data_IF_180158351690
#
_entry.id   IF_180158351690
#
_cell.length_a   1.000
_cell.length_b   1.000
_cell.length_c   1.000
_cell.angle_alpha   90.00
_cell.angle_beta   90.00
_cell.angle_gamma   90.00
#
_symmetry.space_group_name_H-M   'P 1'
#
loop_
_entity.id
_entity.type
_entity.pdbx_description
1 polymer ?
#
# COMPACT_ATOMS: atom_id res chain seq x y z
N UNK A 1 28.33 -0.78 -26.83
CA UNK A 1 27.78 -1.12 -26.16
C UNK A 1 26.61 -0.22 -26.25
N UNK A 2 25.02 -1.84 -26.84
CA UNK A 2 23.94 -0.97 -27.15
C UNK A 2 23.17 0.23 -25.99
N UNK A 3 22.88 1.34 -26.51
CA UNK A 3 22.69 2.20 -25.63
C UNK A 3 21.01 1.76 -25.07
N UNK A 4 20.68 1.23 -25.94
CA UNK A 4 19.09 0.27 -25.07
C UNK A 4 19.59 -0.73 -24.08
N UNK A 5 20.64 -1.21 -23.71
CA UNK A 5 20.61 -1.76 -22.70
C UNK A 5 21.64 -1.37 -21.58
N UNK A 6 21.93 0.23 -21.71
CA UNK A 6 22.49 0.94 -21.31
C UNK A 6 21.36 1.45 -19.80
N UNK A 7 20.34 1.84 -20.99
CA UNK A 7 18.96 2.48 -20.73
C UNK A 7 18.55 1.43 -19.68
N UNK A 8 17.85 0.56 -19.63
CA UNK A 8 17.76 -1.12 -19.50
C UNK A 8 18.21 -1.27 -17.95
N UNK A 9 19.30 -1.73 -18.10
CA UNK A 9 20.18 -0.83 -16.77
C UNK A 9 19.74 -0.35 -15.32
N UNK A 10 19.26 1.35 -16.03
CA UNK A 10 19.39 2.21 -15.46
C UNK A 10 17.99 2.20 -14.85
N UNK A 11 16.67 1.39 -15.67
CA UNK A 11 15.87 0.84 -14.92
C UNK A 11 15.32 0.05 -14.14
N UNK A 12 16.56 -0.91 -14.24
CA UNK A 12 16.30 -1.68 -13.54
C UNK A 12 16.98 -1.76 -11.61
N UNK A 13 18.14 -0.25 -12.09
CA UNK A 13 18.51 0.02 -10.67
C UNK A 13 17.27 1.22 -10.04
N UNK A 14 16.63 1.61 -10.91
CA UNK A 14 15.64 2.48 -10.37
C UNK A 14 14.42 1.63 -10.14
N UNK A 15 13.88 0.60 -10.71
CA UNK A 15 13.09 -0.02 -10.10
C UNK A 15 13.07 -0.65 -8.51
N UNK A 16 14.53 -1.37 -8.21
CA UNK A 16 15.28 -2.14 -7.09
C UNK A 16 15.36 -0.55 -6.13
N UNK A 17 15.59 0.31 -6.36
CA UNK A 17 16.09 1.87 -5.26
C UNK A 17 14.54 1.84 -4.82
N UNK A 18 13.44 2.62 -6.58
CA UNK A 18 11.67 2.21 -6.30
C UNK A 18 11.53 1.38 -4.28
N UNK A 19 11.55 0.20 -4.90
CA UNK A 19 11.11 -0.95 -4.35
C UNK A 19 11.59 -0.72 -3.16
N UNK A 20 12.77 -0.46 -2.58
CA UNK A 20 13.83 -0.46 -1.55
C UNK A 20 13.15 0.72 -0.93
N UNK A 21 12.82 1.94 -1.52
CA UNK A 21 12.23 3.82 -1.07
C UNK A 21 11.19 3.13 -0.42
N UNK A 22 9.90 2.05 -0.96
CA UNK A 22 9.13 1.52 -0.91
C UNK A 22 8.41 1.21 0.61
N UNK A 23 9.92 0.26 0.98
CA UNK A 23 9.64 -0.78 2.07
C UNK A 23 9.88 -0.02 3.20
N UNK A 24 10.46 1.23 2.98
CA UNK A 24 11.19 2.26 3.65
C UNK A 24 9.68 3.24 4.71
N UNK A 25 8.97 3.58 3.47
CA UNK A 25 7.70 4.06 3.76
C UNK A 25 6.82 3.23 3.75
N UNK A 26 6.38 1.99 3.96
CA UNK A 26 5.97 0.77 4.46
C UNK A 26 6.33 1.09 6.28
N UNK A 27 7.42 0.80 6.43
CA UNK A 27 7.68 0.62 7.68
C UNK A 27 7.56 2.08 8.37
N UNK A 28 7.39 3.31 7.87
CA UNK A 28 7.08 4.62 8.22
C UNK A 28 5.51 5.04 8.47
N UNK A 29 4.79 3.84 8.09
CA UNK A 29 3.33 4.03 7.60
C UNK A 29 3.07 5.28 6.95
N UNK A 30 4.24 5.88 5.78
CA UNK A 30 3.63 6.74 4.60
C UNK A 30 3.12 6.64 3.86
N UNK A 31 2.05 5.75 3.79
CA UNK A 31 0.96 5.35 2.75
C UNK A 31 0.96 5.95 1.91
N UNK A 32 1.00 7.22 1.89
CA UNK A 32 0.84 8.95 0.48
C UNK A 32 1.65 8.45 -0.10
N UNK A 33 3.06 8.14 0.22
CA UNK A 33 4.62 8.45 -0.50
C UNK A 33 4.60 6.57 -1.15
N UNK A 34 4.03 5.89 -0.67
CA UNK A 34 3.81 4.56 -1.09
C UNK A 34 2.88 4.77 -2.35
N UNK A 35 1.61 5.38 -2.57
CA UNK A 35 0.72 5.44 -3.37
C UNK A 35 1.81 6.04 -4.65
N UNK A 36 2.20 7.19 -4.63
CA UNK A 36 3.27 8.01 -5.44
C UNK A 36 4.16 7.18 -5.45
N UNK A 37 4.74 6.15 -4.92
CA UNK A 37 5.74 5.22 -5.41
C UNK A 37 5.29 3.74 -6.11
N UNK A 38 4.15 4.02 -5.91
CA UNK A 38 3.41 2.70 -7.23
C UNK A 38 3.18 3.51 -8.70
N UNK A 39 2.82 4.72 -8.68
CA UNK A 39 2.85 5.46 -10.42
C UNK A 39 3.96 5.50 -10.82
N UNK A 40 5.11 5.46 -10.40
CA UNK A 40 6.67 5.03 -10.30
C UNK A 40 7.18 3.88 -10.96
N UNK A 41 6.49 3.09 -10.18
CA UNK A 41 6.92 2.11 -10.33
C UNK A 41 5.72 1.77 -12.05
N UNK A 42 5.19 1.78 -11.42
CA UNK A 42 4.03 1.79 -13.12
C UNK A 42 4.83 2.46 -14.81
N UNK A 43 5.03 3.31 -13.94
CA UNK A 43 6.11 4.38 -15.26
C UNK A 43 7.79 3.42 -15.85
N UNK A 44 7.67 2.82 -14.41
CA UNK A 44 9.40 2.27 -15.18
C UNK A 44 9.15 0.83 -15.68
N UNK A 45 7.76 0.25 -15.30
CA UNK A 45 7.78 -1.05 -15.95
C UNK A 45 7.13 -0.73 -17.26
N UNK A 46 6.45 0.60 -17.88
CA UNK A 46 6.24 0.11 -18.81
C UNK A 46 7.47 0.82 -19.83
N UNK A 47 8.28 1.61 -19.32
CA UNK A 47 9.22 1.85 -20.31
C UNK A 47 10.29 0.25 -20.00
N UNK A 48 10.43 -0.33 -19.07
CA UNK A 48 10.88 -1.78 -19.19
C UNK A 48 10.59 -2.38 -20.18
N UNK A 49 9.04 -2.56 -20.10
CA UNK A 49 8.68 -3.68 -21.25
C UNK A 49 8.90 -2.94 -22.60
N UNK A 50 8.60 -1.57 -23.10
CA UNK A 50 8.84 -1.29 -24.17
C UNK A 50 10.44 -1.82 -24.51
N UNK A 51 11.43 -1.29 -23.75
CA UNK A 51 12.39 -1.37 -24.67
C UNK A 51 13.15 -2.87 -23.99
N UNK A 52 12.52 -3.70 -23.60
CA UNK A 52 12.73 -5.12 -23.67
C UNK A 52 12.19 -6.12 -24.99
N UNK A 53 10.82 -5.36 -25.55
CA UNK A 53 10.36 -5.46 -26.77
C UNK A 53 11.55 -5.44 -28.08
N UNK A 54 12.32 -4.18 -27.76
CA UNK A 54 12.38 -3.84 -29.13
C UNK A 54 14.41 -4.69 -28.72
N UNK A 55 14.69 -5.04 -27.74
CA UNK A 55 16.44 -5.78 -26.98
C UNK A 55 16.70 -7.20 -27.87
N UNK A 56 14.89 -8.35 -27.94
CA UNK A 56 14.84 -9.10 -27.99
C UNK A 56 15.33 -9.93 -26.70
N UNK A 57 15.14 -11.21 -26.19
CA UNK A 57 15.52 -12.08 -25.08
C UNK A 57 16.89 -12.67 -25.16
N UNK A 58 17.73 -12.46 -26.62
CA UNK A 58 18.86 -12.47 -26.64
C UNK A 58 20.49 -11.94 -26.17
N UNK A 59 19.21 -10.55 -25.65
CA UNK A 59 20.26 -9.75 -24.99
C UNK A 59 20.46 -9.64 -23.45
N UNK A 60 19.78 -10.45 -22.67
CA UNK A 60 19.11 -9.67 -21.29
C UNK A 60 20.42 -10.87 -21.03
N UNK A 61 21.48 -10.39 -20.40
CA UNK A 61 22.18 -11.30 -19.35
C UNK A 61 22.14 -12.18 -18.10
N UNK A 62 22.71 -13.21 -17.60
CA UNK A 62 21.48 -13.73 -16.65
C UNK A 62 21.76 -13.15 -15.66
N UNK A 63 22.91 -12.09 -15.28
CA UNK A 63 23.48 -11.49 -14.16
C UNK A 63 22.05 -10.14 -13.82
N UNK A 64 20.96 -9.43 -15.41
CA UNK A 64 20.08 -8.60 -14.98
C UNK A 64 18.66 -9.36 -14.63
N UNK A 65 18.73 -11.03 -15.18
CA UNK A 65 17.74 -11.75 -14.68
C UNK A 65 17.87 -12.35 -13.41
N UNK A 66 18.40 -12.03 -12.70
CA UNK A 66 18.84 -12.46 -11.06
C UNK A 66 18.46 -11.25 -10.70
N UNK A 67 19.02 -9.85 -11.00
CA UNK A 67 18.32 -8.47 -10.58
C UNK A 67 17.03 -8.53 -10.47
N UNK A 68 16.59 -8.58 -11.58
CA UNK A 68 15.15 -8.64 -11.95
C UNK A 68 14.07 -9.31 -11.09
N UNK A 69 15.37 -11.00 -10.46
CA UNK A 69 14.06 -11.59 -9.40
C UNK A 69 14.07 -11.06 -8.01
N UNK A 70 15.29 -10.71 -7.26
CA UNK A 70 15.17 -9.91 -6.65
C UNK A 70 14.57 -8.67 -6.11
N UNK A 71 14.22 -7.84 -6.87
CA UNK A 71 12.73 -6.94 -7.20
C UNK A 71 11.97 -7.37 -7.29
N UNK A 72 11.72 -8.88 -7.70
CA UNK A 72 10.13 -9.20 -7.69
C UNK A 72 10.32 -10.24 -6.43
N UNK A 73 10.69 -10.69 -5.58
CA UNK A 73 11.29 -10.83 -3.90
C UNK A 73 10.89 -9.86 -3.33
N UNK A 74 11.40 -8.87 -3.34
CA UNK A 74 11.14 -7.63 -2.60
C UNK A 74 9.92 -7.37 -2.92
N UNK A 75 9.23 -6.82 -3.73
CA UNK A 75 7.97 -6.29 -4.42
C UNK A 75 7.04 -6.89 -3.53
N UNK A 76 7.09 -8.96 -3.48
CA UNK A 76 6.00 -9.68 -3.05
C UNK A 76 6.43 -9.70 -1.45
N UNK A 77 7.43 -9.41 -0.68
CA UNK A 77 7.25 -9.02 0.29
C UNK A 77 6.87 -7.50 1.01
N UNK A 78 6.55 -6.74 0.08
CA UNK A 78 5.79 -5.09 0.09
C UNK A 78 4.41 -5.38 0.29
N UNK A 79 4.09 -6.60 -0.62
CA UNK A 79 2.55 -6.39 -0.98
C UNK A 79 1.98 -7.46 0.31
N UNK A 80 2.52 -8.52 0.83
CA UNK A 80 2.67 -9.41 1.81
C UNK A 80 2.25 -8.44 2.86
N UNK A 81 3.40 -7.55 3.28
CA UNK A 81 3.23 -6.77 4.55
C UNK A 81 1.96 -5.67 4.21
N UNK A 82 1.56 -4.48 3.02
CA UNK A 82 0.68 -4.10 2.65
C UNK A 82 -0.58 -4.30 2.94
N UNK A 83 -0.73 -5.86 2.76
CA UNK A 83 -2.04 -6.86 2.53
C UNK A 83 -2.51 -7.26 4.40
N UNK A 84 -0.80 -7.30 5.38
CA UNK A 84 -1.65 -7.32 6.12
C UNK A 84 -1.76 -5.93 7.57
N UNK A 85 -1.27 -5.11 6.98
CA UNK A 85 -1.15 -3.38 7.26
C UNK A 85 -2.98 -3.18 6.98
N UNK A 86 -3.41 -3.73 5.62
CA UNK A 86 -4.88 -3.11 5.30
C UNK A 86 -5.47 -4.12 6.06
N UNK A 87 -5.77 -5.56 6.44
CA UNK A 87 -6.24 -6.02 7.37
C UNK A 87 -6.53 -6.12 8.78
N UNK A 88 -5.13 -5.64 9.41
CA UNK A 88 -5.25 -4.64 10.57
C UNK A 88 -6.10 -3.65 10.65
N UNK A 89 -6.21 -2.65 9.38
CA UNK A 89 -7.15 -1.49 9.23
C UNK A 89 -8.38 -1.96 9.45
N UNK A 90 -8.61 -2.74 8.61
CA UNK A 90 -9.79 -3.07 8.79
C UNK A 90 -10.83 -3.84 10.34
N UNK A 91 -9.84 -4.76 10.57
CA UNK A 91 -10.58 -5.38 12.01
C UNK A 91 -10.12 -4.15 13.03
N UNK A 92 -9.11 -3.03 13.03
CA UNK A 92 -9.35 -1.82 14.67
C UNK A 92 -10.61 -1.00 13.84
N UNK A 93 -11.01 -0.70 12.68
CA UNK A 93 -12.34 -0.02 12.20
C UNK A 93 -13.49 -0.86 13.18
N UNK A 94 -13.31 -2.14 12.48
CA UNK A 94 -14.47 -3.35 13.06
C UNK A 94 -14.51 -3.07 14.46
N UNK A 95 -13.71 -2.97 15.01
CA UNK A 95 -13.68 -2.96 16.58
C UNK A 95 -13.84 -1.52 17.04
N UNK A 96 -13.69 -0.31 16.19
CA UNK A 96 -14.18 0.77 16.83
C UNK A 96 -15.82 1.18 16.66
N UNK A 97 -16.22 0.16 15.55
CA UNK A 97 -17.81 0.02 15.41
C UNK A 97 -18.31 -0.42 16.07
N UNK A 98 -17.80 -1.72 16.59
CA UNK A 98 -18.75 -2.76 17.86
C UNK A 98 -18.22 -1.61 19.33
N UNK A 99 -17.78 -1.26 19.50
CA UNK A 99 -17.56 -0.22 20.73
C UNK A 99 -18.65 1.00 20.69
N UNK A 100 -18.44 2.00 19.53
CA UNK A 100 -19.79 2.83 19.60
C UNK A 100 -21.08 2.05 19.51
N UNK A 101 -21.07 1.21 18.50
CA UNK A 101 -22.53 0.31 18.69
C UNK A 101 -22.42 0.05 20.45
N UNK A 102 -21.59 -0.93 21.05
CA UNK A 102 -21.74 -1.16 22.22
C UNK A 102 -22.14 -0.06 22.97
N UNK A 103 -21.79 1.46 22.90
CA UNK A 103 -21.41 2.42 24.02
C UNK A 103 -22.95 2.77 23.97
N UNK A 104 -23.78 2.92 22.68
CA UNK A 104 -25.14 4.04 22.09
C UNK A 104 -26.00 2.34 22.89
N UNK A 105 -25.90 1.08 22.76
CA UNK A 105 -26.80 -0.11 23.42
C UNK A 105 -26.62 0.08 24.69
N UNK A 106 -25.56 0.64 25.96
CA UNK A 106 -25.79 0.51 27.07
C UNK A 106 -25.41 2.40 27.59
N UNK A 107 -26.34 2.57 26.97
CA UNK A 107 -26.74 4.06 26.58
C UNK A 107 -26.87 4.28 28.42
N UNK A 108 -26.56 5.27 29.12
CA UNK A 108 -25.79 5.73 30.50
C UNK A 108 -27.13 5.82 31.19
N UNK A 109 -27.53 4.36 31.96
CA UNK A 109 -28.38 4.30 32.98
C UNK A 109 -28.20 5.08 34.03
N UNK A 110 -28.68 6.24 34.74
CA UNK A 110 -28.85 6.97 35.60
C UNK A 110 -28.61 6.09 37.02
N UNK A 111 -28.20 6.36 38.11
CA UNK A 111 -28.10 5.61 39.49
C UNK A 111 -30.06 5.74 39.92
N UNK A 112 -30.79 6.30 39.22
CA UNK A 112 -32.24 5.98 38.85
C UNK A 112 -32.76 5.33 38.12
N UNK A 113 -32.18 4.73 36.93
CA UNK A 113 -32.81 3.71 35.90
C UNK A 113 -33.22 4.61 34.96
N UNK A 114 -33.25 5.49 34.92
CA UNK A 114 -33.63 6.19 33.55
C UNK A 114 -32.78 6.50 32.45
N UNK A 115 -32.90 6.30 31.29
CA UNK A 115 -31.99 6.47 30.09
C UNK A 115 -31.43 7.82 30.16
N UNK A 116 -30.16 7.78 30.10
CA UNK A 116 -29.31 9.49 30.24
C UNK A 116 -29.19 9.68 28.67
N UNK A 117 -30.07 9.94 28.16
CA UNK A 117 -29.37 9.99 26.49
C UNK A 117 -28.22 11.24 26.24
N UNK A 118 -27.51 10.95 26.24
CA UNK A 118 -26.10 11.15 25.58
C UNK A 118 -26.71 12.89 24.72
N UNK A 119 -26.76 13.81 24.94
CA UNK A 119 -27.58 14.95 24.46
C UNK A 119 -26.58 15.38 23.32
N UNK A 120 -24.87 14.78 22.89
CA UNK A 120 -24.88 14.97 22.10
C UNK A 120 -24.55 13.96 20.36
N UNK A 121 -25.47 12.39 21.31
CA UNK A 121 -25.89 11.93 20.24
C UNK A 121 -26.84 11.93 19.03
N UNK A 122 -27.82 12.84 19.13
CA UNK A 122 -28.73 13.64 18.45
C UNK A 122 -28.03 13.99 16.85
N UNK A 123 -27.30 14.98 16.35
CA UNK A 123 -27.11 15.89 15.40
C UNK A 123 -26.68 15.50 14.16
N UNK A 124 -26.68 14.10 13.83
CA UNK A 124 -26.01 13.68 12.33
C UNK A 124 -27.20 12.93 11.66
N UNK A 125 -28.42 12.92 12.42
CA UNK A 125 -29.77 11.99 11.39
C UNK A 125 -30.71 13.47 10.70
N UNK A 126 -30.04 13.29 9.24
CA UNK A 126 -30.65 13.48 8.00
C UNK A 126 -31.19 15.26 8.01
N UNK A 127 -31.22 16.08 7.09
CA UNK A 127 -31.75 16.83 5.89
C UNK A 127 -32.57 15.87 4.98
N UNK A 128 -33.30 15.23 4.78
CA UNK A 128 -33.64 15.12 3.57
C UNK A 128 -35.58 15.46 3.44
#
# INVERSE_FOLDING_TARGET
MNAQLAKLKTIISDLARVTEAERNAIAKRAFDAVAEMADQKETLLSEFETLSRELGESDLTESLIQELDKIRAQADENATILKAAAEGARSARARLQSLRESELKTGMYGADGAAVKNPNASTFASKA
#
